data_IF_323922345602
#
_entry.id   IF_323922345602
#
_cell.length_a   1.000
_cell.length_b   1.000
_cell.length_c   1.000
_cell.angle_alpha   90.00
_cell.angle_beta   90.00
_cell.angle_gamma   90.00
#
_symmetry.space_group_name_H-M   'P 1'
#
loop_
_entity.id
_entity.type
_entity.pdbx_description
1 polymer ?
#
# COMPACT_ATOMS: atom_id res chain seq x y z
N UNK A 1 33.26 -8.85 -20.14
CA UNK A 1 33.25 -8.72 -19.30
C UNK A 1 32.14 -9.56 -18.35
N UNK A 2 32.45 -10.45 -18.09
CA UNK A 2 31.30 -11.35 -16.90
C UNK A 2 32.00 -11.54 -15.99
N UNK A 3 32.80 -11.74 -15.39
CA UNK A 3 33.09 -11.69 -13.73
C UNK A 3 32.43 -10.81 -12.88
N UNK A 4 32.74 -9.66 -13.16
CA UNK A 4 32.49 -8.42 -12.40
C UNK A 4 31.28 -8.43 -11.89
N UNK A 5 30.20 -9.17 -13.05
CA UNK A 5 28.49 -8.70 -12.66
C UNK A 5 27.87 -9.73 -11.88
N UNK A 6 28.73 -10.84 -11.09
CA UNK A 6 28.07 -11.16 -9.44
C UNK A 6 28.59 -10.54 -8.67
N UNK A 7 29.44 -9.46 -8.55
CA UNK A 7 29.01 -8.77 -6.84
C UNK A 7 28.63 -7.72 -6.94
N UNK A 8 28.28 -6.83 -8.47
CA UNK A 8 27.76 -5.88 -8.12
C UNK A 8 26.11 -6.25 -8.50
N UNK A 9 25.70 -7.41 -8.48
CA UNK A 9 24.46 -7.99 -8.69
C UNK A 9 23.80 -8.08 -7.00
N UNK A 10 24.65 -8.64 -6.01
CA UNK A 10 24.77 -7.99 -4.88
C UNK A 10 24.75 -7.27 -4.32
N UNK A 11 25.19 -6.34 -4.38
CA UNK A 11 25.21 -4.35 -4.05
C UNK A 11 23.53 -3.88 -4.31
N UNK A 12 23.11 -4.31 -5.58
CA UNK A 12 22.10 -3.77 -6.57
C UNK A 12 20.97 -4.15 -5.27
N UNK A 13 20.69 -5.34 -5.39
CA UNK A 13 19.45 -6.02 -4.47
C UNK A 13 19.36 -5.63 -3.42
N UNK A 14 21.06 -5.43 -2.26
CA UNK A 14 21.09 -4.90 -0.89
C UNK A 14 20.46 -3.60 -1.14
N UNK A 15 20.81 -2.79 -1.95
CA UNK A 15 20.15 -1.53 -2.31
C UNK A 15 18.57 -1.40 -2.10
N UNK A 16 18.52 -1.88 -3.16
CA UNK A 16 16.70 -2.30 -3.57
C UNK A 16 16.35 -3.29 -2.09
N UNK A 17 16.49 -3.89 -1.49
CA UNK A 17 16.12 -4.29 -0.18
C UNK A 17 15.89 -3.36 0.84
N UNK A 18 17.42 -2.45 0.66
CA UNK A 18 17.23 -0.94 2.25
C UNK A 18 15.73 -0.50 1.83
N UNK A 19 15.93 0.10 0.53
CA UNK A 19 15.27 0.82 0.01
C UNK A 19 13.50 0.02 0.08
N UNK A 20 13.10 -0.88 -0.34
CA UNK A 20 11.94 -1.32 0.33
C UNK A 20 11.38 -1.00 1.47
N UNK A 21 12.81 -1.73 2.20
CA UNK A 21 12.26 -1.24 4.01
C UNK A 21 12.17 0.13 4.10
N UNK A 22 12.87 0.82 3.69
CA UNK A 22 12.78 2.51 3.67
C UNK A 22 11.14 2.91 3.23
N UNK A 23 10.85 2.41 2.14
CA UNK A 23 9.67 2.87 1.53
C UNK A 23 8.44 1.99 2.74
N UNK A 24 8.37 0.76 2.81
CA UNK A 24 7.45 -0.06 3.53
C UNK A 24 7.45 0.86 5.48
N UNK A 25 8.28 1.43 5.84
CA UNK A 25 8.41 2.08 7.10
C UNK A 25 7.89 3.49 6.68
N UNK A 26 8.27 4.43 5.56
CA UNK A 26 7.69 5.64 5.23
C UNK A 26 6.11 5.28 5.24
N UNK A 27 5.52 4.26 4.07
CA UNK A 27 4.25 3.88 4.23
C UNK A 27 3.51 3.56 5.09
N UNK A 28 3.45 2.92 6.16
CA UNK A 28 3.21 2.17 7.11
C UNK A 28 2.88 3.51 8.75
N UNK A 29 3.88 4.51 8.59
CA UNK A 29 4.20 5.34 9.90
C UNK A 29 3.17 6.06 10.48
N UNK A 30 2.90 6.30 9.79
CA UNK A 30 1.65 7.63 9.65
C UNK A 30 0.30 6.50 10.53
N UNK A 31 -0.03 5.60 9.73
CA UNK A 31 -0.98 4.22 10.33
C UNK A 31 -0.77 4.03 11.94
N UNK A 32 0.82 3.75 11.66
CA UNK A 32 0.84 2.99 13.18
C UNK A 32 1.33 3.95 14.40
N UNK A 33 1.69 5.07 13.96
CA UNK A 33 1.54 5.92 15.21
C UNK A 33 0.51 7.17 15.19
N UNK A 34 -0.27 7.41 14.71
CA UNK A 34 -1.68 7.59 14.41
C UNK A 34 -2.44 8.60 15.63
N UNK A 35 -2.19 8.09 16.36
CA UNK A 35 -2.46 8.26 17.88
C UNK A 35 -1.67 9.42 18.93
N UNK A 36 -0.51 9.30 18.66
CA UNK A 36 0.52 10.31 19.01
C UNK A 36 0.34 11.08 18.15
N UNK A 37 0.75 11.42 16.87
CA UNK A 37 0.43 12.15 16.18
C UNK A 37 -0.83 13.03 16.56
N UNK A 38 -2.00 12.10 16.50
CA UNK A 38 -3.08 13.24 15.90
C UNK A 38 -3.72 14.15 17.56
N UNK A 39 -2.96 13.17 18.56
CA UNK A 39 -3.04 13.90 20.28
C UNK A 39 -2.10 15.06 19.78
N UNK A 40 -0.88 15.01 19.75
CA UNK A 40 0.02 15.89 19.68
C UNK A 40 -0.51 16.91 19.25
N UNK A 41 -1.34 16.89 17.66
CA UNK A 41 -1.49 18.22 17.23
C UNK A 41 -2.64 18.80 17.43
N UNK A 42 -3.65 17.96 18.48
CA UNK A 42 -4.58 18.28 18.79
C UNK A 42 -4.51 19.24 19.96
N UNK A 43 -3.39 19.18 20.74
CA UNK A 43 -2.91 19.93 21.80
C UNK A 43 -3.47 18.65 23.38
N UNK A 44 -3.20 18.08 22.67
CA UNK A 44 -3.75 17.16 23.78
C UNK A 44 -2.80 16.21 24.51
N UNK A 45 -2.39 15.81 25.94
CA UNK A 45 -2.06 15.08 27.06
C UNK A 45 -1.90 13.74 26.04
N UNK A 46 -0.56 12.97 26.17
CA UNK A 46 -0.58 11.48 25.40
C UNK A 46 -1.38 10.80 26.16
N UNK A 47 -2.18 10.88 27.93
CA UNK A 47 -2.57 10.27 28.22
C UNK A 47 -4.50 10.56 28.39
N UNK A 48 -4.11 11.79 27.40
CA UNK A 48 -5.96 11.91 27.09
C UNK A 48 -6.38 10.60 27.01
N UNK A 49 -7.75 10.98 27.09
CA UNK A 49 -9.04 9.87 26.78
C UNK A 49 -9.70 10.63 25.77
N UNK A 50 -9.58 9.62 24.80
CA UNK A 50 -9.79 9.63 23.51
C UNK A 50 -11.57 8.65 23.17
N UNK A 51 -12.12 8.06 23.96
CA UNK A 51 -12.58 6.66 24.04
C UNK A 51 -14.23 8.23 23.97
N UNK A 52 -15.25 7.34 22.77
CA UNK A 52 -16.24 8.05 23.03
C UNK A 52 -16.95 8.92 24.02
N UNK A 53 -16.94 10.11 24.31
CA UNK A 53 -17.38 10.80 25.55
C UNK A 53 -16.62 10.67 26.48
N UNK A 54 -14.88 10.94 25.97
CA UNK A 54 -13.87 11.35 26.83
C UNK A 54 -13.42 13.15 26.48
N UNK A 55 -12.79 13.00 27.77
CA UNK A 55 -12.83 14.77 27.15
C UNK A 55 -11.73 15.34 26.23
N UNK A 56 -11.24 14.50 25.52
CA UNK A 56 -9.84 14.47 24.79
C UNK A 56 -10.82 14.66 23.01
N UNK A 57 -11.82 13.78 23.34
CA UNK A 57 -12.45 12.84 21.58
C UNK A 57 -12.56 13.70 21.20
N UNK A 58 -13.52 15.46 20.78
CA UNK A 58 -13.66 15.94 19.80
C UNK A 58 -12.81 16.78 19.10
N UNK A 59 -11.29 17.54 20.04
CA UNK A 59 -10.46 17.62 19.84
C UNK A 59 -9.83 17.00 18.88
N UNK A 60 -9.56 15.40 18.97
CA UNK A 60 -9.18 13.94 18.41
C UNK A 60 -9.59 14.03 17.28
N UNK A 61 -11.12 13.72 17.00
CA UNK A 61 -12.02 14.08 15.95
C UNK A 61 -11.32 14.90 15.02
N UNK A 62 -11.58 16.30 15.21
CA UNK A 62 -11.34 17.09 14.47
C UNK A 62 -10.12 17.32 14.20
N UNK A 63 -9.22 17.00 14.60
CA UNK A 63 -7.52 17.12 13.89
C UNK A 63 -7.26 15.67 13.18
N UNK A 64 -8.08 14.76 13.53
CA UNK A 64 -8.16 13.55 12.74
C UNK A 64 -8.42 13.79 11.03
N UNK A 65 -10.19 14.48 11.42
CA UNK A 65 -10.73 14.48 10.37
C UNK A 65 -9.89 15.75 9.35
N UNK A 66 -9.35 16.56 9.73
CA UNK A 66 -8.70 17.57 9.21
C UNK A 66 -7.56 17.03 8.16
N UNK A 67 -6.93 16.15 9.10
CA UNK A 67 -6.00 15.71 8.15
C UNK A 67 -6.13 14.30 7.22
N UNK A 68 -7.09 13.74 7.64
CA UNK A 68 -7.98 12.91 6.95
C UNK A 68 -8.47 13.88 5.79
N UNK A 69 -8.93 14.73 5.33
CA UNK A 69 -9.63 15.41 4.49
C UNK A 69 -8.62 15.96 3.16
N UNK A 70 -6.97 16.31 4.14
CA UNK A 70 -6.39 16.93 3.56
C UNK A 70 -5.28 15.83 2.39
N UNK A 71 -5.34 14.59 3.10
CA UNK A 71 -4.63 13.40 2.31
C UNK A 71 -5.49 13.28 1.00
N UNK A 72 -6.98 13.71 0.99
CA UNK A 72 -7.45 13.52 -0.35
C UNK A 72 -6.53 14.37 -1.35
N UNK A 73 -6.42 15.42 -1.37
CA UNK A 73 -5.41 16.35 -1.77
C UNK A 73 -4.11 14.92 -2.89
N UNK A 74 -3.58 14.57 -1.95
CA UNK A 74 -2.31 13.56 -2.38
C UNK A 74 -3.25 12.23 -3.25
N UNK A 75 -4.09 11.57 -3.34
CA UNK A 75 -4.36 10.78 -3.95
C UNK A 75 -4.88 11.51 -5.23
N UNK A 76 -5.55 12.75 -5.51
CA UNK A 76 -5.78 13.66 -6.71
C UNK A 76 -4.08 13.57 -7.64
N UNK A 77 -3.11 13.43 -7.06
CA UNK A 77 -1.76 13.27 -7.48
C UNK A 77 -1.59 12.09 -8.41
N UNK A 78 -2.62 11.19 -7.94
CA UNK A 78 -2.30 9.42 -8.45
C UNK A 78 -2.72 9.45 -10.06
N UNK A 79 -3.28 10.82 -10.26
CA UNK A 79 -3.71 11.08 -11.91
C UNK A 79 -2.61 11.12 -12.58
N UNK A 80 -0.94 12.12 -12.15
CA UNK A 80 0.06 12.60 -12.19
C UNK A 80 0.95 11.27 -12.04
N UNK A 81 0.82 10.14 -11.41
CA UNK A 81 1.89 9.06 -11.08
C UNK A 81 2.32 8.42 -12.52
N UNK A 82 1.31 8.15 -13.36
CA UNK A 82 1.91 7.39 -14.26
C UNK A 82 2.40 8.27 -15.51
N UNK A 83 2.41 9.34 -15.46
CA UNK A 83 3.37 10.54 -15.85
C UNK A 83 4.46 10.61 -15.31
N UNK A 84 4.21 10.62 -14.05
CA UNK A 84 6.15 10.52 -13.29
C UNK A 84 6.62 9.38 -13.36
N UNK A 85 6.25 8.25 -13.25
CA UNK A 85 6.69 6.72 -13.75
C UNK A 85 7.06 6.84 -14.94
N UNK A 86 6.69 7.17 -16.64
CA UNK A 86 7.08 7.72 -17.71
C UNK A 86 8.13 8.48 -17.40
N UNK A 87 8.67 8.99 -16.74
CA UNK A 87 10.05 9.72 -16.38
C UNK A 87 11.07 8.98 -16.31
N UNK A 88 10.77 7.87 -15.71
CA UNK A 88 12.31 6.84 -15.57
C UNK A 88 12.66 6.41 -16.65
N UNK A 89 11.47 6.07 -17.93
CA UNK A 89 12.09 5.81 -19.24
C UNK A 89 12.73 6.70 -19.90
N UNK A 90 12.70 7.69 -19.58
CA UNK A 90 13.50 9.19 -19.87
C UNK A 90 14.72 9.49 -19.67
N UNK A 91 14.58 9.70 -18.49
CA UNK A 91 15.85 9.97 -17.64
C UNK A 91 16.67 8.53 -16.84
N UNK A 92 15.89 7.11 -16.79
CA UNK A 92 16.48 6.33 -16.23
C UNK A 92 16.19 5.66 -14.97
N UNK A 93 16.71 4.99 -14.40
CA UNK A 93 16.13 3.95 -13.37
C UNK A 93 16.89 4.81 -12.28
N UNK A 94 18.04 4.70 -12.90
CA UNK A 94 19.09 5.41 -11.60
C UNK A 94 19.06 6.47 -10.67
N UNK A 95 18.57 7.36 -11.71
CA UNK A 95 18.50 9.35 -11.14
C UNK A 95 16.97 9.33 -10.17
N UNK A 96 16.18 8.38 -11.31
CA UNK A 96 15.08 8.53 -10.62
C UNK A 96 14.44 7.54 -9.50
N UNK A 97 15.47 6.63 -9.01
CA UNK A 97 15.38 5.75 -7.85
C UNK A 97 16.28 6.86 -6.41
N UNK A 98 17.77 7.78 -6.92
CA UNK A 98 18.18 8.45 -5.50
C UNK A 98 16.97 9.64 -6.02
N UNK A 99 16.15 10.14 -6.83
CA UNK A 99 15.82 11.38 -6.31
C UNK A 99 14.14 10.47 -5.49
N UNK A 100 13.51 10.19 -5.80
CA UNK A 100 12.83 9.41 -4.47
C UNK A 100 13.44 9.08 -3.29
N UNK A 101 14.42 8.42 -3.38
CA UNK A 101 15.08 8.03 -1.71
C UNK A 101 15.31 9.70 -1.43
N UNK A 102 15.75 10.53 -1.99
CA UNK A 102 15.82 12.18 -1.32
C UNK A 102 14.82 12.65 -1.13
N UNK A 103 14.13 12.58 -2.11
CA UNK A 103 12.84 13.90 -1.57
C UNK A 103 11.72 12.83 -0.57
N UNK A 104 11.90 11.25 -0.58
CA UNK A 104 10.46 10.67 0.70
C UNK A 104 11.41 10.65 1.68
N UNK A 105 12.91 10.49 2.26
CA UNK A 105 14.09 10.89 3.24
C UNK A 105 13.77 12.62 3.63
N UNK A 106 13.81 13.16 3.09
CA UNK A 106 13.63 14.65 3.41
C UNK A 106 12.69 14.96 3.68
N UNK A 107 10.84 14.65 3.19
CA UNK A 107 9.96 14.36 3.55
C UNK A 107 9.95 14.23 5.11
N UNK A 108 10.09 12.90 5.13
CA UNK A 108 10.31 12.44 6.72
C UNK A 108 10.43 13.43 8.04
N UNK A 109 12.08 13.87 7.61
CA UNK A 109 12.93 14.31 8.59
C UNK A 109 12.21 15.22 8.84
N UNK A 110 11.87 16.49 7.72
CA UNK A 110 11.08 17.43 8.02
C UNK A 110 9.43 17.52 8.45
N UNK A 111 8.95 16.09 8.56
CA UNK A 111 7.58 15.98 9.31
C UNK A 111 8.03 15.28 10.23
N UNK A 112 8.75 14.64 10.72
CA UNK A 112 9.58 15.08 12.24
C UNK A 112 10.00 15.89 12.99
N UNK A 113 10.45 17.29 12.85
CA UNK A 113 10.57 18.22 12.92
C UNK A 113 9.48 18.93 13.03
N UNK A 114 8.56 19.41 12.36
CA UNK A 114 7.38 20.30 12.05
C UNK A 114 6.75 20.17 13.72
N UNK A 115 6.17 20.93 14.11
CA UNK A 115 5.15 21.38 14.90
C UNK A 115 4.20 22.45 14.40
N UNK A 116 3.42 22.73 13.28
CA UNK A 116 2.74 23.40 12.67
C UNK A 116 1.67 21.93 11.79
N UNK A 117 0.89 21.72 11.84
CA UNK A 117 0.00 20.89 11.36
C UNK A 117 -0.51 20.72 9.72
N UNK A 118 -0.15 22.58 9.18
CA UNK A 118 -0.15 22.64 7.75
C UNK A 118 0.94 22.11 7.03
N UNK A 119 2.30 22.42 7.67
CA UNK A 119 3.34 21.99 7.23
C UNK A 119 3.75 20.68 7.20
N UNK A 120 2.90 19.75 8.15
CA UNK A 120 2.63 18.25 8.16
C UNK A 120 2.04 17.50 7.30
N UNK A 121 0.52 18.59 6.85
CA UNK A 121 -0.09 17.51 6.12
C UNK A 121 0.46 18.24 4.73
N UNK A 122 1.28 18.89 4.24
CA UNK A 122 1.72 19.09 2.89
C UNK A 122 3.14 18.40 3.18
N UNK A 123 3.61 18.00 3.85
CA UNK A 123 4.68 16.77 4.30
C UNK A 123 4.02 15.92 3.97
N UNK A 124 3.38 15.41 4.68
CA UNK A 124 2.14 14.29 4.08
C UNK A 124 2.34 13.91 2.97
N UNK A 125 1.13 14.40 2.14
CA UNK A 125 0.94 14.75 0.46
C UNK A 125 2.28 14.48 -0.31
N UNK A 126 3.81 15.02 0.20
CA UNK A 126 4.91 14.53 -0.50
C UNK A 126 5.09 12.99 -0.46
N UNK A 127 5.28 12.51 0.81
CA UNK A 127 5.58 10.97 1.14
C UNK A 127 4.27 10.08 0.99
N UNK A 128 2.89 10.59 0.91
CA UNK A 128 1.80 9.69 0.09
C UNK A 128 2.41 9.50 -1.89
N UNK A 129 2.82 10.86 -2.24
CA UNK A 129 3.17 10.71 -3.41
C UNK A 129 4.33 10.09 -4.20
N UNK A 130 5.63 9.86 -3.23
CA UNK A 130 7.04 9.23 -3.56
C UNK A 130 6.60 7.94 -3.11
N UNK A 131 5.73 7.23 -2.03
CA UNK A 131 5.62 6.18 -1.94
C UNK A 131 4.97 5.04 -3.19
N UNK A 132 4.47 5.60 -3.82
CA UNK A 132 3.68 5.10 -5.34
C UNK A 132 4.66 4.81 -6.25
N UNK A 133 5.59 4.89 -6.25
CA UNK A 133 6.11 4.58 -7.42
C UNK A 133 7.33 3.50 -8.15
N UNK A 134 7.00 2.57 -6.53
CA UNK A 134 7.03 1.14 -7.30
C UNK A 134 8.80 0.62 -8.38
N UNK A 135 9.68 1.58 -7.75
CA UNK A 135 10.89 1.64 -8.95
C UNK A 135 11.69 0.61 -7.92
N UNK A 136 11.73 0.16 -6.91
CA UNK A 136 12.43 -0.93 -6.80
C UNK A 136 12.07 -2.42 -7.31
N UNK A 137 10.23 -2.51 -7.77
CA UNK A 137 9.79 -4.10 -8.45
C UNK A 137 10.49 -3.89 -10.29
N UNK A 138 10.75 -2.20 -10.51
CA UNK A 138 11.30 -2.40 -11.74
C UNK A 138 12.97 -2.88 -11.73
N UNK A 139 13.32 -2.45 -10.95
CA UNK A 139 14.84 -2.86 -10.97
C UNK A 139 15.17 -4.49 -10.65
N UNK A 140 14.26 -4.70 -10.02
CA UNK A 140 14.19 -6.26 -9.88
C UNK A 140 13.83 -7.03 -11.10
N UNK A 141 13.03 -6.55 -11.52
CA UNK A 141 12.46 -6.96 -13.44
C UNK A 141 13.26 -6.93 -14.34
N UNK A 142 13.96 -6.09 -13.92
CA UNK A 142 15.26 -5.62 -15.16
C UNK A 142 16.53 -6.31 -15.12
N UNK A 143 16.87 -5.97 -13.34
CA UNK A 143 18.03 -7.26 -13.32
C UNK A 143 18.27 -8.56 -12.95
N UNK A 144 17.51 -8.70 -12.47
CA UNK A 144 17.16 -10.39 -11.63
C UNK A 144 16.93 -11.42 -13.42
N UNK A 145 17.83 -12.54 -13.17
CA UNK A 145 17.46 -13.62 -14.05
C UNK A 145 15.75 -13.79 -14.18
N UNK A 146 14.97 -14.07 -15.54
CA UNK A 146 13.77 -14.48 -15.36
C UNK A 146 13.46 -15.69 -14.46
N UNK A 147 14.19 -16.47 -14.00
CA UNK A 147 13.98 -17.72 -13.37
C UNK A 147 13.97 -17.65 -12.14
N UNK A 148 14.59 -16.34 -11.18
CA UNK A 148 14.06 -15.89 -10.26
C UNK A 148 13.91 -14.52 -9.83
N UNK A 149 12.85 -14.15 -11.40
CA UNK A 149 11.88 -13.27 -10.57
C UNK A 149 10.90 -12.98 -9.58
N UNK A 150 10.14 -14.05 -9.59
CA UNK A 150 9.15 -14.67 -8.38
C UNK A 150 9.98 -14.60 -7.55
N UNK A 151 11.11 -15.09 -7.41
CA UNK A 151 11.52 -14.95 -5.57
C UNK A 151 11.99 -13.95 -5.02
N UNK A 152 12.90 -13.35 -5.81
CA UNK A 152 13.28 -11.81 -5.65
C UNK A 152 12.18 -11.20 -5.37
N UNK A 153 10.88 -11.05 -6.17
CA UNK A 153 9.91 -10.23 -6.05
C UNK A 153 8.59 -10.12 -4.75
N UNK A 154 9.28 -11.77 -4.21
CA UNK A 154 8.59 -12.26 -3.00
C UNK A 154 9.43 -12.18 -1.68
N UNK A 155 10.81 -12.12 -1.83
CA UNK A 155 11.57 -11.88 -1.04
C UNK A 155 11.63 -10.17 -0.75
N UNK A 156 11.34 -8.91 -1.74
CA UNK A 156 11.27 -7.80 -1.37
C UNK A 156 9.98 -7.08 -1.01
N UNK A 157 8.90 -8.03 -1.87
CA UNK A 157 7.72 -7.60 -0.86
C UNK A 157 7.49 -8.55 0.75
N UNK A 158 8.29 -9.71 1.06
CA UNK A 158 8.49 -10.00 2.31
C UNK A 158 9.12 -8.63 3.28
N UNK A 159 10.11 -7.94 2.86
CA UNK A 159 11.35 -7.00 3.42
C UNK A 159 10.19 -5.50 3.93
N UNK A 160 8.73 -5.85 2.70
CA UNK A 160 8.29 -4.28 2.74
C UNK A 160 7.13 -4.78 4.19
N UNK A 161 6.91 -5.94 3.99
CA UNK A 161 6.09 -6.48 5.72
C UNK A 161 7.10 -6.33 6.72
N UNK A 162 8.14 -6.84 6.69
CA UNK A 162 9.29 -6.22 7.88
C UNK A 162 9.40 -5.03 8.64
N UNK A 163 8.71 -3.80 7.69
CA UNK A 163 9.30 -2.62 7.54
C UNK A 163 8.15 -2.30 9.23
N UNK A 164 6.83 -2.71 8.98
CA UNK A 164 5.68 -2.55 9.42
C UNK A 164 5.82 -3.25 10.68
N UNK A 165 6.81 -3.94 11.56
CA UNK A 165 7.08 -4.59 12.46
C UNK A 165 8.24 -3.73 12.86
N UNK A 166 8.72 -3.29 12.41
CA UNK A 166 9.90 -2.37 13.25
C UNK A 166 9.57 -1.22 13.35
N UNK A 167 8.37 -0.60 12.63
CA UNK A 167 8.03 0.97 13.13
C UNK A 167 7.11 0.85 14.29
N UNK A 168 6.75 -0.69 14.33
CA UNK A 168 5.82 -0.89 15.48
C UNK A 168 6.44 -1.04 16.18
N UNK A 169 7.51 -1.90 16.26
CA UNK A 169 8.78 -2.30 17.63
C UNK A 169 9.33 -0.98 18.03
N UNK A 170 9.59 0.30 17.17
CA UNK A 170 9.68 1.81 17.73
C UNK A 170 8.78 2.23 18.90
N UNK A 171 7.76 1.68 18.68
CA UNK A 171 7.08 2.65 19.64
C UNK A 171 6.91 1.43 21.61
N UNK A 172 8.29 0.67 21.56
CA UNK A 172 8.52 0.33 22.43
C UNK A 172 9.43 1.25 23.35
N UNK A 173 9.80 2.59 22.25
CA UNK A 173 10.54 3.20 22.87
C UNK A 173 9.93 4.11 23.53
N UNK A 174 8.54 4.19 23.96
CA UNK A 174 8.03 4.93 24.87
C UNK A 174 7.98 4.21 26.43
N UNK A 175 8.20 2.65 26.73
CA UNK A 175 8.16 2.09 27.35
C UNK A 175 9.81 2.73 28.57
N UNK A 176 9.10 2.84 29.62
CA UNK A 176 10.17 3.14 30.73
C UNK A 176 10.78 2.14 31.76
N UNK A 177 11.84 2.39 32.33
CA UNK A 177 12.79 1.49 33.11
C UNK A 177 11.90 0.69 34.65
N UNK A 178 10.88 1.61 34.78
CA UNK A 178 9.82 1.55 35.69
C UNK A 178 8.42 0.59 35.24
N UNK A 179 8.39 0.41 34.10
CA UNK A 179 7.54 -0.54 33.00
C UNK A 179 6.20 0.60 33.09
N UNK A 180 6.23 1.51 33.35
CA UNK A 180 4.85 2.72 32.54
C UNK A 180 5.40 2.77 31.26
N UNK A 181 4.14 3.75 31.12
CA UNK A 181 4.20 3.90 29.12
C UNK A 181 4.39 5.55 29.06
N UNK A 182 5.43 6.35 29.12
CA UNK A 182 5.52 7.40 28.56
C UNK A 182 5.19 7.56 27.09
N UNK A 183 5.36 8.88 26.43
CA UNK A 183 5.37 9.64 25.74
C UNK A 183 5.51 8.43 24.16
N UNK A 184 5.27 8.47 23.54
CA UNK A 184 5.77 7.77 22.09
C UNK A 184 6.21 8.91 21.54
N UNK A 185 7.63 8.41 21.30
CA UNK A 185 8.15 9.56 20.78
C UNK A 185 8.73 9.66 19.34
N UNK A 186 7.33 10.09 18.50
CA UNK A 186 6.47 9.71 17.16
C UNK A 186 7.30 10.77 16.13
N UNK A 187 8.32 12.17 16.78
CA UNK A 187 9.03 12.97 15.72
C UNK A 187 10.16 12.42 15.91
N UNK A 188 10.58 11.83 17.09
CA UNK A 188 12.64 11.13 16.88
C UNK A 188 12.40 9.89 15.70
N UNK A 189 10.84 9.30 16.03
CA UNK A 189 10.80 8.14 15.24
C UNK A 189 10.49 8.66 13.82
N UNK A 190 9.55 9.49 13.28
CA UNK A 190 9.69 10.00 11.77
C UNK A 190 11.29 10.45 11.57
N UNK A 191 12.32 11.13 12.50
CA UNK A 191 13.63 11.69 11.96
C UNK A 191 14.61 10.75 11.66
N UNK A 192 14.18 9.32 12.77
CA UNK A 192 15.44 8.34 12.14
C UNK A 192 15.14 7.47 11.05
N UNK A 193 13.69 7.66 10.47
CA UNK A 193 13.06 6.95 9.52
C UNK A 193 13.89 8.02 8.17
N UNK A 194 14.02 9.16 8.18
CA UNK A 194 14.00 10.23 7.61
C UNK A 194 15.41 9.88 7.26
N UNK A 195 16.44 10.12 8.60
CA UNK A 195 17.80 9.40 8.49
C UNK A 195 18.18 8.47 7.55
N UNK A 196 17.41 7.71 7.71
CA UNK A 196 17.67 5.92 7.61
C UNK A 196 17.37 5.98 5.97
N UNK A 197 16.52 6.90 5.50
CA UNK A 197 16.46 7.57 3.83
C UNK A 197 17.65 8.21 3.58
N UNK A 198 18.14 8.96 3.68
CA UNK A 198 19.00 10.07 3.31
C UNK A 198 20.54 8.83 3.15
N UNK A 199 20.52 8.22 4.69
CA UNK A 199 21.48 7.60 4.29
C UNK A 199 21.53 5.95 3.03
N UNK A 200 20.46 5.93 2.71
CA UNK A 200 20.04 5.05 1.28
C UNK A 200 20.41 6.06 0.89
N UNK A 201 19.59 7.12 0.20
CA UNK A 201 20.05 7.99 -0.51
C UNK A 201 21.57 8.37 -1.21
N UNK A 202 21.97 8.51 0.08
CA UNK A 202 24.06 8.57 -0.21
C UNK A 202 24.34 7.35 -0.84
N UNK A 203 23.70 6.03 -0.13
CA UNK A 203 24.68 4.53 -0.63
C UNK A 203 23.78 4.43 -1.93
N UNK A 204 22.79 4.90 -2.38
CA UNK A 204 21.97 4.65 -4.09
C UNK A 204 22.78 5.85 -5.34
N UNK A 205 23.31 6.87 -4.55
CA UNK A 205 23.79 7.61 -5.16
C UNK A 205 25.38 7.43 -5.88
N UNK A 206 25.76 6.58 -4.48
CA UNK A 206 27.37 6.16 -4.85
C UNK A 206 27.23 5.20 -5.91
N UNK A 207 26.63 3.85 -5.34
CA UNK A 207 27.04 2.66 -5.36
C UNK A 207 25.84 2.10 -6.24
N UNK A 208 24.46 3.12 -6.48
CA UNK A 208 23.44 2.30 -7.91
C UNK A 208 24.17 2.69 -9.08
N UNK A 209 24.27 1.96 -9.85
CA UNK A 209 24.57 1.80 -11.53
C UNK A 209 22.89 2.26 -12.21
N UNK A 210 23.07 2.29 -13.33
CA UNK A 210 21.82 2.27 -14.62
C UNK A 210 21.67 0.36 -14.90
N UNK A 211 20.56 0.57 -14.89
CA UNK A 211 19.84 -0.86 -15.25
C UNK A 211 20.42 -0.84 -16.60
N UNK A 212 21.04 -1.98 -17.34
CA UNK A 212 21.28 -2.60 -18.52
C UNK A 212 20.33 -2.65 -19.61
N UNK A 213 19.26 -3.50 -19.38
CA UNK A 213 18.11 -2.96 -20.62
C UNK A 213 17.74 -1.83 -20.99
N UNK A 214 17.52 -0.78 -19.52
CA UNK A 214 17.43 0.52 -20.68
C UNK A 214 19.12 1.11 -20.89
N UNK A 215 19.97 0.70 -20.57
CA UNK A 215 21.51 1.46 -21.32
C UNK A 215 21.35 0.68 -22.22
N UNK A 216 21.23 -0.47 -23.04
CA UNK A 216 20.97 -1.05 -24.75
C UNK A 216 19.80 -0.60 -25.43
N UNK A 217 18.54 -0.55 -24.67
CA UNK A 217 17.63 0.41 -25.40
C UNK A 217 17.78 2.08 -25.89
N UNK A 218 18.37 2.25 -24.46
CA UNK A 218 18.88 4.10 -25.09
C UNK A 218 20.23 4.20 -26.24
N UNK A 219 20.98 3.08 -26.22
CA UNK A 219 21.82 2.93 -27.24
C UNK A 219 21.24 2.88 -28.77
N UNK A 220 20.62 1.71 -28.24
CA UNK A 220 19.26 1.48 -29.33
C UNK A 220 18.58 2.44 -29.94
N UNK A 221 17.76 3.43 -29.61
CA UNK A 221 17.54 4.47 -29.49
C UNK A 221 18.26 5.44 -30.30
N UNK A 222 19.21 5.87 -29.89
CA UNK A 222 20.34 6.99 -30.40
C UNK A 222 20.94 6.70 -31.45
N UNK A 223 20.55 5.68 -31.64
CA UNK A 223 21.18 4.94 -33.19
C UNK A 223 20.49 5.14 -34.29
N UNK A 224 19.48 5.36 -33.64
CA UNK A 224 18.00 5.03 -34.84
C UNK A 224 18.32 6.16 -35.42
N UNK A 225 17.81 6.50 -36.76
CA UNK A 225 17.26 7.66 -37.48
C UNK A 225 16.34 8.54 -37.09
N UNK A 226 16.45 9.79 -37.39
CA UNK A 226 15.09 10.56 -36.95
C UNK A 226 13.55 9.80 -37.87
N UNK A 227 13.99 9.71 -38.74
CA UNK A 227 12.84 8.86 -38.70
C UNK A 227 12.16 7.33 -38.28
N UNK A 228 13.09 6.82 -37.91
CA UNK A 228 12.55 5.55 -37.24
C UNK A 228 12.56 6.35 -35.97
N UNK A 229 12.75 7.40 -35.18
CA UNK A 229 12.45 7.79 -33.64
C UNK A 229 10.85 8.16 -33.32
N UNK A 230 10.74 9.15 -35.12
CA UNK A 230 9.62 9.82 -35.26
C UNK A 230 8.51 8.50 -35.01
N UNK A 231 8.32 7.46 -36.00
CA UNK A 231 7.67 6.33 -36.52
C UNK A 231 7.40 5.45 -34.64
N UNK A 232 8.80 5.25 -33.77
CA UNK A 232 8.49 4.78 -32.57
C UNK A 232 7.92 5.62 -31.89
N UNK A 233 8.03 6.95 -31.54
CA UNK A 233 7.67 8.01 -30.67
C UNK A 233 5.89 8.14 -31.16
N UNK A 234 5.57 7.91 -32.23
CA UNK A 234 3.89 7.89 -32.31
C UNK A 234 3.67 6.45 -32.23
N UNK A 235 4.16 5.50 -32.49
CA UNK A 235 3.76 3.83 -32.00
C UNK A 235 3.61 3.95 -30.36
N UNK A 236 4.33 4.50 -29.10
CA UNK A 236 4.57 4.73 -28.16
C UNK A 236 3.32 5.98 -27.88
N UNK A 237 2.97 6.80 -28.61
CA UNK A 237 1.90 7.53 -28.38
C UNK A 237 0.43 6.63 -28.65
N UNK A 238 0.90 5.56 -29.24
CA UNK A 238 -0.83 4.67 -29.79
C UNK A 238 -0.28 3.66 -28.57
N UNK A 239 0.18 3.52 -28.23
CA UNK A 239 0.10 3.15 -26.60
C UNK A 239 -0.18 3.79 -25.61
N UNK A 240 -0.42 5.25 -25.51
CA UNK A 240 -1.43 6.08 -24.77
C UNK A 240 -2.57 5.58 -25.28
N UNK A 241 -3.07 5.49 -26.50
CA UNK A 241 -3.87 4.76 -27.03
C UNK A 241 -4.62 3.44 -26.38
N UNK A 242 -3.35 2.58 -25.42
CA UNK A 242 -3.71 1.38 -24.97
C UNK A 242 -4.38 1.42 -23.78
N UNK A 243 -4.46 2.75 -23.24
CA UNK A 243 -5.32 3.28 -21.52
C UNK A 243 -7.06 3.08 -21.90
N UNK A 244 -7.00 3.68 -23.22
CA UNK A 244 -8.72 4.01 -23.95
C UNK A 244 -8.99 2.80 -24.85
N UNK A 245 -8.17 1.74 -24.99
CA UNK A 245 -8.56 0.45 -25.74
C UNK A 245 -8.44 -0.64 -24.80
N UNK A 246 -7.71 -0.30 -23.55
CA UNK A 246 -7.93 -0.87 -22.42
C UNK A 246 -9.84 -1.06 -21.45
N UNK A 247 -9.88 0.57 -21.30
CA UNK A 247 -11.33 0.49 -21.23
C UNK A 247 -12.10 0.39 -22.14
N UNK A 248 -11.59 0.37 -23.42
CA UNK A 248 -12.92 -0.30 -24.31
C UNK A 248 -13.31 -1.34 -24.34
N UNK A 249 -12.03 -2.39 -23.89
CA UNK A 249 -11.88 -4.08 -23.98
C UNK A 249 -12.97 -4.74 -22.57
N UNK A 250 -12.41 -3.64 -21.28
CA UNK A 250 -13.28 -3.46 -19.89
C UNK A 250 -14.51 -3.71 -20.34
N UNK A 251 -15.07 -2.41 -21.02
CA UNK A 251 -16.64 -2.58 -21.07
C UNK A 251 -17.42 -3.45 -22.14
N UNK A 252 -16.51 -4.05 -23.36
CA UNK A 252 -17.27 -5.26 -24.03
C UNK A 252 -16.75 -6.37 -23.70
N UNK A 253 -15.89 -6.86 -22.77
CA UNK A 253 -16.08 -8.16 -22.03
C UNK A 253 -17.06 -8.14 -20.68
N UNK A 254 -17.84 -9.03 -20.93
CA UNK A 254 -18.35 -8.58 -19.78
C UNK A 254 -17.75 -9.79 -18.59
N UNK A 255 -16.68 -10.46 -18.61
CA UNK A 255 -16.06 -11.12 -17.46
C UNK A 255 -15.31 -9.77 -16.82
N UNK A 256 -14.20 -8.68 -17.72
CA UNK A 256 -13.58 -8.23 -17.07
C UNK A 256 -14.53 -6.39 -16.52
N UNK A 257 -15.77 -6.85 -17.48
CA UNK A 257 -16.23 -5.56 -16.66
C UNK A 257 -16.78 -6.09 -15.50
N UNK A 258 -17.32 -6.63 -14.40
CA UNK A 258 -17.37 -7.41 -13.34
C UNK A 258 -16.29 -7.61 -12.64
N UNK A 259 -15.47 -8.02 -12.85
CA UNK A 259 -13.89 -7.85 -12.38
C UNK A 259 -13.66 -6.39 -11.68
N UNK A 260 -13.86 -5.70 -12.86
CA UNK A 260 -13.68 -4.30 -12.61
C UNK A 260 -14.15 -3.50 -11.69
N UNK A 261 -15.33 -3.68 -11.91
CA UNK A 261 -16.93 -3.37 -10.90
C UNK A 261 -16.66 -3.92 -9.27
N UNK A 262 -16.27 -5.31 -9.13
CA UNK A 262 -15.63 -6.03 -7.94
C UNK A 262 -14.80 -5.18 -7.23
N UNK A 263 -13.57 -4.90 -8.23
CA UNK A 263 -12.18 -4.27 -7.82
C UNK A 263 -12.53 -3.39 -7.07
N UNK A 264 -13.13 -1.89 -8.04
CA UNK A 264 -13.81 -0.24 -7.06
C UNK A 264 -14.55 -0.77 -6.52
N UNK A 265 -15.59 -1.95 -6.02
CA UNK A 265 -16.43 -2.11 -4.61
C UNK A 265 -15.09 -2.16 -3.58
N UNK A 266 -14.14 -2.94 -3.59
CA UNK A 266 -13.56 -3.73 -3.15
C UNK A 266 -12.31 -2.86 -2.46
N UNK A 267 -11.44 -1.70 -3.33
CA UNK A 267 -10.99 -0.70 -3.28
C UNK A 267 -11.34 0.37 -2.56
N UNK A 268 -12.47 0.71 -2.82
CA UNK A 268 -13.78 1.82 -1.53
C UNK A 268 -13.31 1.20 0.29
N UNK A 269 -13.36 0.31 0.19
CA UNK A 269 -12.79 -0.41 1.93
C UNK A 269 -11.53 -0.26 2.31
N UNK A 270 -10.47 0.33 1.05
CA UNK A 270 -8.98 -0.31 1.54
C UNK A 270 -8.41 0.59 3.07
N UNK A 271 -8.69 2.27 3.07
CA UNK A 271 -8.40 2.98 3.70
C UNK A 271 -8.86 2.52 5.11
N UNK A 272 -9.84 2.29 5.15
CA UNK A 272 -10.68 2.07 6.20
C UNK A 272 -10.40 0.52 7.79
N UNK A 273 -10.03 -0.16 6.54
CA UNK A 273 -9.00 -1.05 7.19
C UNK A 273 -7.83 -1.19 7.39
N UNK A 274 -6.91 -0.48 6.86
CA UNK A 274 -5.37 -0.41 6.36
C UNK A 274 -4.92 0.78 7.57
N UNK A 275 -5.64 2.05 7.75
CA UNK A 275 -5.39 3.43 7.97
C UNK A 275 -5.85 3.59 9.74
N UNK A 276 -7.05 3.23 10.03
CA UNK A 276 -7.94 3.28 10.93
C UNK A 276 -7.64 3.08 12.08
N UNK A 277 -6.99 1.35 11.92
CA UNK A 277 -7.30 0.17 13.42
C UNK A 277 -5.90 1.21 14.50
N UNK A 278 -5.13 1.34 14.66
CA UNK A 278 -4.65 2.14 15.69
C UNK A 278 -5.63 3.32 16.55
N UNK A 279 -6.37 4.01 15.83
CA UNK A 279 -7.63 4.51 16.57
C UNK A 279 -8.80 4.28 16.94
N UNK A 280 -9.04 2.92 16.52
CA UNK A 280 -10.08 2.26 16.47
C UNK A 280 -9.65 1.54 18.15
N UNK A 281 -8.64 1.00 17.74
CA UNK A 281 -8.46 0.20 19.34
C UNK A 281 -8.17 1.21 20.47
N UNK A 282 -7.58 2.50 19.90
CA UNK A 282 -7.64 3.74 21.29
C UNK A 282 -8.71 3.94 22.24
N UNK A 283 -9.93 4.46 20.77
CA UNK A 283 -11.21 4.99 21.32
C UNK A 283 -11.73 3.24 21.57
N UNK A 284 -11.45 2.34 21.50
CA UNK A 284 -12.20 0.70 22.56
C UNK A 284 -11.39 0.63 23.56
N UNK A 285 -11.03 1.73 24.26
CA UNK A 285 -10.08 1.84 25.77
C UNK A 285 -8.80 0.68 25.87
N UNK A 286 -8.22 0.40 24.49
CA UNK A 286 -7.09 0.01 24.54
C UNK A 286 -5.76 0.36 24.15
N UNK A 287 -5.03 0.29 25.70
CA UNK A 287 -3.56 1.41 25.99
C UNK A 287 -2.80 1.21 24.68
N UNK A 288 -2.26 2.00 25.21
CA UNK A 288 -0.48 2.11 24.33
C UNK A 288 0.49 0.78 23.79
N UNK A 289 0.57 -0.07 25.06
CA UNK A 289 1.02 -1.15 25.26
C UNK A 289 -0.31 -2.66 24.08
N UNK A 290 -1.27 -2.41 24.32
CA UNK A 290 -2.37 -3.48 24.02
C UNK A 290 -2.27 -2.90 22.51
N UNK A 291 -2.13 -1.87 22.27
CA UNK A 291 -1.79 -1.02 20.35
C UNK A 291 -0.76 -1.89 20.09
N UNK A 292 0.28 -1.52 20.55
CA UNK A 292 1.89 -1.99 20.46
C UNK A 292 1.67 -3.83 19.89
N UNK A 293 0.87 -4.72 21.13
CA UNK A 293 1.06 -6.32 20.53
C UNK A 293 0.45 -6.34 19.74
N UNK A 294 -1.62 -5.38 19.26
CA UNK A 294 -2.14 -5.54 18.10
C UNK A 294 -1.04 -5.76 17.25
N UNK A 295 -0.67 -4.55 17.38
CA UNK A 295 0.06 -4.27 15.72
C UNK A 295 1.07 -5.47 14.88
N UNK A 296 1.82 -5.73 16.24
CA UNK A 296 2.99 -7.12 16.39
C UNK A 296 2.38 -8.11 15.82
N UNK A 297 1.25 -8.50 16.75
CA UNK A 297 0.48 -9.92 16.18
C UNK A 297 -0.71 -9.64 14.72
N UNK A 298 -1.33 -8.26 14.72
CA UNK A 298 -1.47 -7.93 12.98
C UNK A 298 -0.38 -8.10 11.70
N UNK A 299 0.72 -7.94 12.04
CA UNK A 299 2.11 -7.79 11.29
C UNK A 299 1.91 -9.47 10.81
N UNK A 300 2.09 -10.25 12.22
CA UNK A 300 2.91 -11.85 12.34
C UNK A 300 1.46 -12.73 11.40
N UNK A 301 0.49 -12.31 11.61
CA UNK A 301 -1.14 -12.53 10.90
C UNK A 301 -1.15 -12.34 9.70
N UNK A 302 -0.55 -11.16 9.12
CA UNK A 302 -0.55 -10.93 7.78
C UNK A 302 0.51 -11.92 7.24
N UNK A 303 1.74 -11.80 7.68
CA UNK A 303 2.61 -12.23 7.14
C UNK A 303 2.73 -13.81 6.94
N UNK A 304 2.06 -14.63 7.78
CA UNK A 304 1.69 -16.49 7.35
C UNK A 304 0.72 -16.15 6.75
N UNK A 305 -0.75 -15.32 6.72
CA UNK A 305 -1.67 -15.88 6.14
C UNK A 305 -1.40 -15.36 3.95
N UNK A 306 -0.32 -14.33 3.96
CA UNK A 306 -0.16 -14.07 2.70
C UNK A 306 0.66 -14.81 2.06
N UNK A 307 1.83 -16.22 3.07
CA UNK A 307 2.61 -17.20 2.28
C UNK A 307 1.46 -18.38 1.96
N UNK A 308 0.18 -18.19 2.39
CA UNK A 308 -0.67 -19.40 2.32
C UNK A 308 -1.42 -19.03 1.29
N UNK A 309 -1.95 -17.52 1.07
CA UNK A 309 -3.30 -17.46 0.11
C UNK A 309 -3.23 -17.87 -1.30
N UNK A 310 -1.65 -18.05 -2.01
CA UNK A 310 -1.11 -18.64 -3.04
C UNK A 310 -1.20 -20.06 -3.67
N UNK A 311 -0.93 -20.99 -2.50
CA UNK A 311 -1.58 -22.23 -2.27
C UNK A 311 -2.51 -22.50 -2.32
N UNK A 312 -3.60 -21.91 -1.32
CA UNK A 312 -4.93 -22.03 -1.30
C UNK A 312 -5.49 -21.93 -2.51
N UNK A 313 -5.06 -20.40 -3.23
CA UNK A 313 -6.21 -20.10 -4.94
C UNK A 313 -5.76 -21.44 -5.45
N UNK A 314 -4.42 -21.68 -5.66
CA UNK A 314 -4.17 -23.20 -6.39
C UNK A 314 -5.10 -24.19 -6.07
N UNK A 315 -5.60 -24.43 -5.25
CA UNK A 315 -6.34 -25.16 -4.61
C UNK A 315 -8.16 -25.57 -4.94
N UNK A 316 -8.44 -24.27 -4.18
CA UNK A 316 -9.33 -23.78 -4.17
C UNK A 316 -10.19 -23.30 -5.39
N UNK A 317 -9.43 -22.63 -6.37
CA UNK A 317 -9.56 -21.32 -7.20
C UNK A 317 -9.88 -20.14 -6.83
N UNK A 318 -9.30 -19.31 -8.07
CA UNK A 318 -8.97 -17.82 -7.73
C UNK A 318 -10.49 -17.26 -7.14
N UNK A 319 -11.39 -17.48 -7.81
CA UNK A 319 -13.05 -16.97 -7.67
C UNK A 319 -13.15 -17.24 -6.20
N UNK A 320 -13.35 -18.60 -5.72
CA UNK A 320 -13.21 -18.96 -4.49
C UNK A 320 -12.64 -18.33 -3.24
N UNK A 321 -11.32 -18.56 -3.69
CA UNK A 321 -10.57 -17.87 -2.86
C UNK A 321 -10.81 -16.36 -2.39
N UNK A 322 -10.97 -15.09 -3.91
CA UNK A 322 -11.23 -14.49 -2.98
C UNK A 322 -12.74 -13.70 -2.59
N UNK A 323 -13.40 -14.71 -2.87
CA UNK A 323 -14.98 -14.15 -1.67
C UNK A 323 -14.70 -14.66 -0.30
N UNK A 324 -14.33 -15.82 0.30
CA UNK A 324 -14.30 -16.34 1.15
C UNK A 324 -12.90 -15.14 1.78
N UNK A 325 -12.01 -14.72 1.24
CA UNK A 325 -11.06 -13.75 1.43
C UNK A 325 -11.65 -11.84 2.29
N UNK A 326 -12.57 -11.93 0.94
CA UNK A 326 -13.55 -11.01 1.27
C UNK A 326 -14.83 -11.06 2.93
N UNK A 327 -14.85 -12.55 2.38
CA UNK A 327 -16.13 -12.47 3.61
C UNK A 327 -14.97 -12.29 5.00
N UNK A 328 -13.42 -13.14 5.29
CA UNK A 328 -13.01 -12.71 6.50
C UNK A 328 -12.72 -11.36 6.67
N UNK A 329 -12.09 -10.77 5.38
CA UNK A 329 -11.93 -8.87 6.31
C UNK A 329 -13.13 -8.72 6.61
N UNK A 330 -14.55 -8.73 6.16
CA UNK A 330 -15.17 -8.35 6.56
C UNK A 330 -15.51 -8.75 8.06
N UNK A 331 -15.97 -10.25 8.42
CA UNK A 331 -16.12 -10.02 9.49
C UNK A 331 -14.79 -10.28 10.83
N UNK A 332 -13.88 -10.20 10.26
CA UNK A 332 -12.75 -9.86 11.07
C UNK A 332 -12.80 -8.63 11.94
N UNK A 333 -12.73 -7.37 10.52
CA UNK A 333 -13.10 -6.01 10.92
C UNK A 333 -14.25 -5.87 11.81
N UNK A 334 -15.08 -6.20 11.92
CA UNK A 334 -16.76 -5.95 12.34
C UNK A 334 -16.00 -6.79 14.04
N UNK A 335 -15.53 -7.43 14.25
CA UNK A 335 -15.20 -8.12 15.02
C UNK A 335 -14.07 -7.40 15.99
N UNK A 336 -13.06 -6.69 15.31
CA UNK A 336 -12.47 -5.93 16.09
C UNK A 336 -13.00 -4.59 16.35
N UNK A 337 -13.54 -3.99 15.47
CA UNK A 337 -14.38 -3.09 15.71
C UNK A 337 -15.51 -2.81 17.01
N UNK A 338 -16.06 -4.47 16.92
CA UNK A 338 -17.32 -4.15 18.05
C UNK A 338 -16.99 -5.24 19.48
N UNK A 339 -16.27 -6.42 18.86
CA UNK A 339 -15.59 -7.04 19.65
C UNK A 339 -14.37 -6.89 20.83
N UNK A 340 -13.58 -5.63 20.32
CA UNK A 340 -13.05 -5.44 21.27
C UNK A 340 -13.15 -5.26 22.56
N UNK A 341 -14.38 -4.12 22.71
CA UNK A 341 -14.41 -3.59 24.42
C UNK A 341 -14.82 -4.36 25.12
N UNK A 342 -15.31 -5.73 24.52
CA UNK A 342 -15.82 -6.77 25.66
C UNK A 342 -14.70 -7.65 26.07
N UNK A 343 -13.50 -7.41 25.43
CA UNK A 343 -12.02 -8.61 26.09
C UNK A 343 -11.81 -7.69 27.14
N UNK A 344 -11.45 -8.29 28.61
CA UNK A 344 -11.13 -7.43 29.29
C UNK A 344 -9.89 -7.72 29.78
N UNK A 345 -8.77 -6.65 30.08
CA UNK A 345 -6.89 -6.97 30.14
C UNK A 345 -7.24 -6.46 28.79
N UNK A 346 -5.83 -5.31 28.61
CA UNK A 346 -5.24 -4.43 27.83
C UNK A 346 -4.40 -5.59 26.93
N UNK A 347 -3.39 -6.47 27.16
CA UNK A 347 -2.60 -7.22 26.61
C UNK A 347 -3.65 -8.40 25.56
N UNK A 348 -4.47 -8.98 26.06
CA UNK A 348 -5.92 -10.00 25.57
C UNK A 348 -6.78 -8.96 24.76
N UNK A 349 -7.11 -7.93 24.76
CA UNK A 349 -7.74 -7.08 23.71
C UNK A 349 -6.71 -6.85 22.71
N UNK A 350 -5.44 -6.46 22.98
CA UNK A 350 -4.44 -5.89 22.02
C UNK A 350 -4.21 -7.36 21.47
N UNK A 351 -4.40 -8.85 21.71
CA UNK A 351 -4.03 -10.11 20.97
C UNK A 351 -5.33 -10.37 20.03
N UNK A 352 -6.33 -9.77 20.62
CA UNK A 352 -7.79 -10.20 20.15
C UNK A 352 -7.69 -9.26 18.95
N UNK A 353 -7.53 -7.85 18.65
CA UNK A 353 -7.77 -6.66 18.20
C UNK A 353 -6.49 -7.06 16.85
N UNK A 354 -5.52 -7.57 17.32
CA UNK A 354 -4.27 -8.20 16.86
C UNK A 354 -4.41 -9.04 15.81
N UNK A 355 -4.79 -10.02 15.83
CA UNK A 355 -5.78 -11.46 14.84
C UNK A 355 -6.45 -10.48 14.17
N UNK A 356 -7.55 -10.29 14.73
CA UNK A 356 -8.68 -9.41 13.35
C UNK A 356 -8.36 -8.73 12.72
N UNK A 357 -7.11 -7.39 13.14
CA UNK A 357 -7.18 -6.71 12.26
C UNK A 357 -6.32 -7.07 11.67
N UNK A 358 -5.39 -8.29 11.71
CA UNK A 358 -4.61 -8.84 10.69
C UNK A 358 -5.31 -9.76 9.48
N UNK A 359 -6.56 -10.41 10.17
CA UNK A 359 -6.92 -11.46 9.26
C UNK A 359 -7.82 -10.45 8.47
N UNK A 360 -8.21 -9.23 8.80
CA UNK A 360 -9.36 -8.09 7.95
C UNK A 360 -8.53 -7.14 6.73
N UNK A 361 -6.96 -7.26 6.90
CA UNK A 361 -5.87 -6.67 6.58
C UNK A 361 -5.42 -7.95 5.04
N UNK A 362 -5.46 -8.82 5.65
CA UNK A 362 -4.78 -10.22 4.95
C UNK A 362 -6.12 -10.57 3.67
N UNK A 363 -7.14 -10.81 4.54
CA UNK A 363 -8.38 -10.71 3.58
C UNK A 363 -8.78 -9.63 2.49
N UNK A 364 -8.40 -8.37 2.35
CA UNK A 364 -8.69 -7.68 1.76
C UNK A 364 -7.70 -7.75 0.32
N UNK A 365 -5.93 -7.67 0.76
CA UNK A 365 -4.81 -7.63 0.12
C UNK A 365 -5.18 -8.82 -0.67
N UNK A 366 -5.68 -10.06 -0.18
CA UNK A 366 -5.69 -11.45 -0.99
C UNK A 366 -6.95 -11.33 -2.17
N UNK A 367 -7.74 -10.83 -1.25
CA UNK A 367 -8.85 -10.32 -2.42
C UNK A 367 -8.26 -9.10 -3.97
N UNK A 368 -7.87 -8.38 -3.79
CA UNK A 368 -7.29 -7.35 -4.68
C UNK A 368 -5.93 -7.85 -5.47
N UNK A 369 -5.09 -8.50 -4.65
CA UNK A 369 -4.30 -9.48 -5.60
C UNK A 369 -5.02 -10.49 -6.68
N UNK A 370 -5.80 -11.81 -6.00
CA UNK A 370 -6.48 -12.09 -6.77
C UNK A 370 -7.30 -11.87 -7.63
N UNK A 371 -8.02 -10.70 -7.55
CA UNK A 371 -8.41 -9.83 -8.61
C UNK A 371 -8.09 -9.42 -9.68
N UNK A 372 -7.07 -8.76 -9.52
CA UNK A 372 -5.56 -8.38 -10.17
C UNK A 372 -5.17 -10.11 -11.16
N UNK A 373 -5.20 -10.82 -10.38
CA UNK A 373 -4.55 -11.83 -11.57
C UNK A 373 -5.66 -12.52 -12.30
N UNK A 374 -7.04 -12.57 -11.64
CA UNK A 374 -8.21 -13.12 -12.76
C UNK A 374 -8.12 -12.63 -14.41
N UNK A 375 -8.55 -10.78 -13.69
CA UNK A 375 -8.18 -9.73 -14.96
C UNK A 375 -6.93 -9.90 -15.52
N UNK A 376 -5.34 -10.29 -15.21
CA UNK A 376 -4.65 -11.16 -15.94
C UNK A 376 -4.98 -12.37 -17.21
N UNK A 377 -5.33 -13.14 -16.45
CA UNK A 377 -5.73 -14.64 -17.13
C UNK A 377 -7.42 -14.01 -17.70
N UNK A 378 -7.98 -13.11 -17.56
CA UNK A 378 -9.15 -12.70 -18.47
C UNK A 378 -9.10 -11.95 -19.74
N UNK A 379 -7.71 -11.29 -19.91
CA UNK A 379 -7.36 -10.77 -20.90
C UNK A 379 -6.38 -11.24 -21.89
N UNK A 380 -6.72 -11.13 -23.69
CA UNK A 380 -5.19 -11.80 -24.25
C UNK A 380 -3.81 -10.69 -23.63
N UNK A 381 -2.53 -11.40 -23.76
CA UNK A 381 -1.43 -11.11 -23.21
C UNK A 381 -1.15 -9.78 -24.21
N UNK A 382 -1.37 -9.21 -25.49
CA UNK A 382 -1.01 -8.07 -25.95
C UNK A 382 -1.70 -6.46 -24.98
N UNK A 383 -2.54 -7.20 -24.08
CA UNK A 383 -3.64 -6.00 -23.82
C UNK A 383 -3.50 -6.01 -22.11
N UNK A 384 -2.50 -6.88 -21.36
CA UNK A 384 -2.70 -7.19 -20.18
C UNK A 384 -1.96 -5.82 -19.46
N UNK A 385 -1.14 -5.26 -20.00
CA UNK A 385 -0.64 -4.19 -19.09
C UNK A 385 -1.56 -2.90 -19.11
N UNK A 386 -2.55 -2.60 -20.54
CA UNK A 386 -3.28 -1.42 -20.47
C UNK A 386 -4.28 -1.60 -19.05
N UNK A 387 -4.69 -3.00 -19.43
CA UNK A 387 -6.18 -3.84 -18.27
C UNK A 387 -5.27 -3.44 -16.92
N UNK A 388 -4.25 -3.69 -16.48
CA UNK A 388 -3.77 -3.64 -14.95
C UNK A 388 -3.28 -1.99 -14.79
N UNK A 389 -3.54 -1.45 -16.00
CA UNK A 389 -3.45 -0.02 -16.11
C UNK A 389 -4.48 1.01 -15.64
N UNK A 390 -5.49 0.26 -16.43
CA UNK A 390 -6.67 1.01 -16.03
C UNK A 390 -7.08 0.56 -14.72
N UNK A 391 -6.62 -0.63 -13.79
CA UNK A 391 -6.77 -0.88 -12.56
C UNK A 391 -6.75 -0.02 -11.88
N UNK A 392 -5.55 0.72 -11.94
CA UNK A 392 -5.21 1.67 -10.90
C UNK A 392 -6.28 2.75 -10.65
N UNK A 393 -7.11 3.25 -11.52
CA UNK A 393 -8.35 4.41 -11.91
C UNK A 393 -9.27 3.54 -10.47
N UNK A 394 -9.14 2.54 -10.24
CA UNK A 394 -10.20 1.86 -9.56
C UNK A 394 -9.99 2.33 -7.81
N UNK A 395 -8.94 2.66 -7.42
CA UNK A 395 -8.27 2.97 -6.13
C UNK A 395 -9.01 4.74 -6.14
N UNK A 396 -9.81 5.61 -6.83
CA UNK A 396 -10.69 6.79 -7.22
C UNK A 396 -11.67 6.15 -6.22
N UNK A 397 -12.27 4.96 -5.86
CA UNK A 397 -13.11 4.89 -4.78
C UNK A 397 -12.72 4.60 -3.42
N UNK A 398 -11.91 4.48 -3.26
CA UNK A 398 -10.58 4.55 -1.49
C UNK A 398 -10.94 5.89 -1.31
N UNK A 399 -10.45 6.73 -2.45
CA UNK A 399 -10.88 8.66 -2.47
C UNK A 399 -11.59 8.77 -1.41
N UNK A 400 -13.09 8.64 -2.64
CA UNK A 400 -14.33 9.09 -1.93
C UNK A 400 -14.63 8.49 -0.97
N UNK A 401 -14.35 7.37 -0.47
CA UNK A 401 -14.94 6.63 1.04
C UNK A 401 -13.95 7.62 1.71
N UNK A 402 -12.67 7.70 1.70
CA UNK A 402 -11.88 8.60 2.51
C UNK A 402 -12.14 9.92 2.82
N UNK A 403 -12.82 10.78 1.57
CA UNK A 403 -13.32 11.75 1.92
C UNK A 403 -14.53 11.90 2.43
N UNK A 404 -15.45 11.02 2.70
CA UNK A 404 -16.69 10.76 3.21
C UNK A 404 -16.15 10.20 4.67
N UNK A 405 -15.35 9.88 5.05
CA UNK A 405 -14.81 9.47 6.45
C UNK A 405 -14.53 10.46 7.03
N UNK A 406 -13.58 11.58 6.53
CA UNK A 406 -13.51 12.80 7.16
C UNK A 406 -14.29 13.80 7.50
N UNK A 407 -15.68 13.98 6.71
CA UNK A 407 -16.41 14.23 7.28
C UNK A 407 -17.04 13.82 8.32
N UNK A 408 -17.59 12.66 8.11
CA UNK A 408 -18.37 11.52 9.14
C UNK A 408 -17.79 11.92 10.59
N UNK A 409 -16.23 11.45 10.71
CA UNK A 409 -15.30 11.73 11.65
C UNK A 409 -15.52 12.72 12.79
N UNK A 410 -16.84 13.43 12.23
CA UNK A 410 -16.78 14.80 12.88
C UNK A 410 -18.61 14.50 13.89
N UNK A 411 -18.80 13.15 13.34
CA UNK A 411 -20.57 13.14 13.98
C UNK A 411 -20.35 11.83 14.73
N UNK A 412 -19.73 10.76 14.04
CA UNK A 412 -19.71 9.75 14.36
C UNK A 412 -17.95 9.00 15.11
N UNK A 413 -18.19 8.23 15.90
CA UNK A 413 -16.52 7.06 15.93
C UNK A 413 -16.16 6.79 14.87
N UNK A 414 -14.87 6.85 14.89
CA UNK A 414 -14.02 5.92 13.63
C UNK A 414 -13.97 5.11 13.89
N UNK A 415 -14.45 3.92 14.54
CA UNK A 415 -14.83 2.65 14.58
C UNK A 415 -16.34 2.19 13.76
N UNK A 416 -17.50 3.09 13.79
CA UNK A 416 -18.31 2.84 13.37
C UNK A 416 -18.51 3.58 12.12
N UNK A 417 -17.59 5.21 11.53
CA UNK A 417 -17.51 5.65 10.10
C UNK A 417 -16.71 4.11 9.53
N UNK A 418 -15.74 3.55 9.77
CA UNK A 418 -14.91 2.71 9.06
C UNK A 418 -15.70 1.14 8.83
N UNK A 419 -16.36 1.37 9.97
CA UNK A 419 -17.34 -0.03 9.89
C UNK A 419 -18.39 -0.31 8.79
N UNK A 420 -19.18 1.11 8.26
CA UNK A 420 -20.21 0.98 7.31
C UNK A 420 -19.55 1.54 5.98
N UNK A 421 -17.97 2.14 6.07
CA UNK A 421 -17.67 2.17 4.98
C UNK A 421 -16.60 1.17 4.55
N UNK A 422 -16.50 0.30 5.25
CA UNK A 422 -15.89 -0.97 4.47
C UNK A 422 -16.95 -2.21 4.40
N UNK A 423 -17.52 -2.62 5.57
CA UNK A 423 -17.65 -3.84 5.91
C UNK A 423 -18.88 -4.19 4.41
N UNK A 424 -20.02 -3.39 4.24
CA UNK A 424 -20.47 -3.14 3.49
C UNK A 424 -20.12 -3.92 1.95
N UNK A 425 -19.18 -2.83 1.80
CA UNK A 425 -18.35 -2.76 0.46
C UNK A 425 -17.86 -4.42 0.35
N UNK A 426 -17.33 -4.41 1.49
CA UNK A 426 -16.56 -6.26 1.36
C UNK A 426 -17.58 -7.08 0.78
N UNK A 427 -18.72 -7.42 1.61
CA UNK A 427 -20.02 -8.20 1.16
C UNK A 427 -20.35 -7.92 0.14
N UNK A 428 -20.64 -6.76 -0.80
CA UNK A 428 -21.46 -6.33 -1.81
C UNK A 428 -19.83 -6.70 -2.91
N UNK A 429 -19.13 -6.44 -2.71
CA UNK A 429 -17.86 -7.18 -3.83
C UNK A 429 -17.81 -8.59 -3.95
N UNK A 430 -17.68 -9.16 -2.70
CA UNK A 430 -18.04 -10.74 -2.47
C UNK A 430 -19.00 -11.37 -3.38
N UNK A 431 -20.44 -10.78 -2.90
CA UNK A 431 -21.41 -11.09 -3.83
C UNK A 431 -21.31 -11.26 -5.18
N UNK A 432 -20.34 -9.66 -5.55
CA UNK A 432 -20.83 -9.50 -7.14
C UNK A 432 -19.60 -10.36 -7.63
N UNK A 433 -18.45 -10.78 -7.11
CA UNK A 433 -17.45 -11.54 -7.25
C UNK A 433 -18.47 -13.14 -7.55
N UNK A 434 -18.85 -13.52 -6.70
CA UNK A 434 -19.70 -15.12 -6.46
C UNK A 434 -20.35 -14.98 -7.71
N UNK A 435 -21.27 -14.04 -8.39
CA UNK A 435 -22.90 -14.02 -8.68
C UNK A 435 -22.08 -13.89 -10.38
N UNK A 436 -21.39 -12.86 -10.61
CA UNK A 436 -21.46 -12.38 -11.91
C UNK A 436 -20.14 -12.73 -12.31
N UNK A 437 -18.95 -13.35 -11.80
CA UNK A 437 -17.38 -14.01 -12.54
C UNK A 437 -17.42 -15.09 -12.72
N UNK A 438 -17.05 -15.80 -13.67
CA UNK A 438 -16.26 -17.27 -14.15
C UNK A 438 -14.90 -17.45 -13.15
N UNK A 439 -14.80 -18.33 -12.58
CA UNK A 439 -13.33 -19.38 -12.59
C UNK A 439 -12.63 -19.08 -13.84
N UNK A 440 -11.04 -18.27 -13.33
CA UNK A 440 -10.09 -18.56 -14.22
C UNK A 440 -8.87 -19.11 -14.06
N UNK A 441 -8.54 -20.19 -12.67
CA UNK A 441 -8.21 -21.36 -12.47
C UNK A 441 -8.06 -22.32 -13.76
N UNK A 442 -6.97 -22.33 -14.50
CA UNK A 442 -6.44 -23.66 -15.30
C UNK A 442 -6.90 -23.03 -16.87
N UNK A 443 -7.18 -22.18 -17.18
CA UNK A 443 -6.84 -21.19 -18.53
C UNK A 443 -5.76 -21.77 -18.91
N UNK A 444 -5.59 -22.05 -20.09
CA UNK A 444 -4.25 -21.74 -20.49
C UNK A 444 -4.15 -20.69 -21.70
N UNK A 445 -2.88 -19.94 -21.78
CA UNK A 445 -2.55 -18.77 -22.29
C UNK A 445 -3.32 -18.75 -23.97
N UNK A 446 -3.05 -19.53 -24.32
CA UNK A 446 -3.61 -20.40 -25.72
C UNK A 446 -5.13 -20.31 -25.84
N UNK A 447 -6.06 -20.74 -24.93
CA UNK A 447 -7.11 -20.60 -24.90
C UNK A 447 -8.06 -19.36 -24.31
N UNK A 448 -7.24 -18.49 -23.99
CA UNK A 448 -7.42 -17.12 -23.23
C UNK A 448 -7.44 -16.39 -24.99
N UNK A 449 -6.13 -16.47 -25.12
CA UNK A 449 -5.85 -15.92 -26.44
C UNK A 449 -7.27 -16.17 -27.81
N UNK A 450 -7.16 -17.70 -27.67
CA UNK A 450 -8.64 -17.88 -28.57
C UNK A 450 -9.83 -17.27 -28.15
N UNK A 451 -9.92 -17.15 -27.20
CA UNK A 451 -11.71 -16.76 -26.61
C UNK A 451 -11.79 -15.07 -27.14
N UNK A 452 -10.27 -14.47 -28.00
CA UNK A 452 -11.01 -13.09 -28.49
C UNK A 452 -10.65 -13.49 -29.55
N UNK A 453 -9.95 -13.90 -30.26
CA UNK A 453 -9.91 -14.51 -32.14
C UNK A 453 -11.51 -14.26 -32.54
#
# INVERSE_FOLDING_TARGET
AKPDYKGYFFVMIGLVILFQLFDGMATGIFGTLQEAVVKDFAGLPFDADIAVGGAGYENYQNTLSTITLTNLIGYGFMGILPWYKSLADRLGRRPFFVLNSILLGLAMFVGGLTHNLTIFVLVSLVITFFTLHDMQIVYVTECVPDRQRGTWQGIVAAVGSLAGVITTAMRLFSLQEDGTVGEIPWRAIYISVGIFGLVIFGLSAILLRESRPFLVSRVAWLEKSERQRQAQEKAKNVQKIGVIAGIKMICKNKQLRWLSIATLIFSAANNMICSYNNTIMAQNGIDTIGITVALLVSSAVSIVMNLLIGPISDRIGRKLASVIGGIISAVSFAAMVYGSPYIEGNIAGGIFSGITSGLAIFGYIAVMNLTTLMMSESCPSTMRGSIIGVRSFFQVSAVVTMTLSGVLFRFFSTGEVCFWLAVPFLLLGSVCLMVKTKETKGLTMEEIDAQFQ
#
